data_IF_997926130344
#
_entry.id   IF_997926130344
#
_cell.length_a   1.000
_cell.length_b   1.000
_cell.length_c   1.000
_cell.angle_alpha   90.00
_cell.angle_beta   90.00
_cell.angle_gamma   90.00
#
_symmetry.space_group_name_H-M   'P 1'
#
loop_
_entity.id
_entity.type
_entity.pdbx_description
1 polymer ?
#
# COMPACT_ATOMS: atom_id res chain seq x y z
N UNK A 1 -19.44 -52.17 -34.87
CA UNK A 1 -17.74 -51.72 -34.91
C UNK A 1 -17.35 -53.27 -35.25
N UNK A 2 -16.48 -53.53 -36.00
CA UNK A 2 -15.69 -54.74 -36.39
C UNK A 2 -15.13 -55.03 -34.91
N UNK A 3 -15.32 -56.52 -34.69
CA UNK A 3 -14.84 -57.21 -33.87
C UNK A 3 -12.97 -57.43 -34.01
N UNK A 4 -12.72 -57.31 -34.74
CA UNK A 4 -11.25 -56.97 -34.91
C UNK A 4 -11.02 -55.93 -35.89
N UNK A 5 -10.05 -55.09 -35.51
CA UNK A 5 -8.99 -53.83 -36.23
C UNK A 5 -8.27 -54.33 -37.61
N UNK A 6 -8.62 -53.54 -38.32
CA UNK A 6 -7.35 -53.36 -39.33
C UNK A 6 -6.19 -53.76 -38.72
N UNK A 7 -5.42 -52.96 -37.66
CA UNK A 7 -4.01 -53.01 -37.54
C UNK A 7 -4.05 -54.26 -36.98
N UNK A 8 -5.07 -54.68 -35.84
CA UNK A 8 -4.58 -55.64 -35.25
C UNK A 8 -4.66 -57.09 -36.27
N UNK A 9 -5.62 -56.93 -37.30
CA UNK A 9 -5.72 -58.10 -37.92
C UNK A 9 -4.30 -57.95 -39.13
N UNK A 10 -4.00 -57.32 -39.74
CA UNK A 10 -2.38 -57.34 -40.13
C UNK A 10 -0.99 -57.74 -39.21
N UNK A 11 -1.23 -57.35 -37.74
CA UNK A 11 -0.25 -57.76 -37.54
C UNK A 11 -0.69 -59.39 -37.10
N UNK A 12 -1.94 -59.98 -36.87
CA UNK A 12 -2.28 -61.60 -37.24
C UNK A 12 -1.93 -62.43 -38.02
N UNK A 13 -2.27 -61.67 -39.50
CA UNK A 13 -1.66 -62.27 -40.44
C UNK A 13 -0.29 -62.26 -41.09
N UNK A 14 0.47 -61.19 -40.97
CA UNK A 14 1.92 -60.93 -40.84
C UNK A 14 2.62 -62.40 -40.13
N UNK A 15 1.98 -62.91 -38.62
CA UNK A 15 2.18 -63.88 -37.72
C UNK A 15 1.98 -65.19 -38.45
N UNK A 16 1.02 -65.13 -38.69
CA UNK A 16 0.10 -66.30 -39.60
C UNK A 16 0.94 -66.90 -40.56
N UNK A 17 1.48 -65.86 -41.72
CA UNK A 17 2.31 -65.98 -43.04
C UNK A 17 2.99 -66.51 -42.28
N UNK A 18 3.97 -65.99 -41.10
CA UNK A 18 5.18 -66.75 -40.99
C UNK A 18 5.30 -68.36 -40.37
N UNK A 19 4.22 -68.35 -39.38
CA UNK A 19 4.26 -69.50 -39.22
C UNK A 19 4.04 -70.83 -40.41
N UNK A 20 2.95 -70.49 -41.36
CA UNK A 20 2.71 -70.84 -42.33
C UNK A 20 4.07 -71.58 -43.42
N UNK A 21 4.75 -70.23 -43.37
CA UNK A 21 6.44 -70.65 -44.23
C UNK A 21 7.53 -71.48 -43.12
N UNK A 22 7.34 -70.99 -41.61
CA UNK A 22 7.72 -72.04 -40.81
C UNK A 22 7.53 -73.69 -41.13
N UNK A 23 6.05 -74.02 -41.07
CA UNK A 23 5.96 -75.54 -40.65
C UNK A 23 6.51 -76.03 -42.30
N UNK A 24 6.21 -75.69 -43.30
CA UNK A 24 6.54 -76.04 -44.99
C UNK A 24 5.79 -76.72 -45.38
N UNK A 25 5.31 -77.88 -46.45
CA UNK A 25 4.61 -77.72 -47.22
C UNK A 25 3.23 -78.69 -46.88
N UNK A 26 2.45 -77.58 -46.65
CA UNK A 26 0.48 -78.43 -45.94
C UNK A 26 -0.12 -77.30 -45.44
N UNK A 27 0.75 -76.11 -45.14
CA UNK A 27 0.15 -75.31 -43.98
C UNK A 27 -1.06 -74.13 -45.06
N UNK A 28 -0.63 -73.95 -46.13
CA UNK A 28 -1.82 -73.20 -46.92
C UNK A 28 -3.38 -73.44 -46.70
N UNK A 29 -3.54 -74.67 -46.34
CA UNK A 29 -4.76 -74.67 -45.95
C UNK A 29 -5.16 -74.20 -44.85
N UNK A 30 -4.01 -74.26 -43.84
CA UNK A 30 -4.62 -73.60 -42.31
C UNK A 30 -4.52 -72.22 -42.16
N UNK A 31 -3.35 -72.03 -43.13
CA UNK A 31 -3.26 -70.45 -43.32
C UNK A 31 -4.66 -69.94 -43.95
N UNK A 32 -5.28 -70.26 -44.84
CA UNK A 32 -6.42 -70.19 -45.33
C UNK A 32 -8.06 -69.64 -44.38
N UNK A 33 -7.82 -71.08 -43.78
CA UNK A 33 -8.40 -71.07 -42.31
C UNK A 33 -8.54 -69.92 -41.55
N UNK A 34 -7.22 -69.83 -41.21
CA UNK A 34 -7.11 -69.02 -40.03
C UNK A 34 -7.29 -67.20 -40.68
N UNK A 35 -6.91 -66.93 -42.02
CA UNK A 35 -7.39 -65.55 -42.87
C UNK A 35 -9.12 -65.39 -42.55
N UNK A 36 -9.95 -66.27 -43.15
CA UNK A 36 -11.06 -66.38 -43.25
C UNK A 36 -11.61 -66.43 -41.80
N UNK A 37 -11.19 -67.10 -40.56
CA UNK A 37 -11.63 -66.76 -39.17
C UNK A 37 -11.07 -65.32 -39.25
N UNK A 38 -10.30 -64.52 -39.13
CA UNK A 38 -9.52 -63.46 -38.76
C UNK A 38 -10.66 -62.26 -39.52
N UNK A 39 -10.82 -62.85 -41.15
CA UNK A 39 -11.69 -61.71 -41.76
C UNK A 39 -13.37 -61.94 -41.09
N UNK A 40 -13.86 -63.14 -40.63
CA UNK A 40 -15.25 -62.92 -40.13
C UNK A 40 -15.28 -62.05 -38.75
N UNK A 41 -14.32 -62.60 -37.88
CA UNK A 41 -13.81 -61.33 -36.49
C UNK A 41 -14.03 -59.71 -37.20
N UNK A 42 -13.36 -59.52 -38.52
CA UNK A 42 -13.14 -58.01 -38.62
C UNK A 42 -14.95 -57.98 -38.88
N UNK A 43 -15.97 -58.68 -39.94
CA UNK A 43 -16.98 -58.11 -40.61
C UNK A 43 -17.93 -58.39 -39.65
N UNK A 44 -17.91 -59.44 -38.41
CA UNK A 44 -18.93 -59.69 -37.19
C UNK A 44 -18.95 -58.08 -36.25
N UNK A 45 -20.35 -57.42 -36.09
CA UNK A 45 -20.19 -56.58 -35.12
C UNK A 45 -20.57 -56.89 -33.85
N UNK A 46 -19.69 -56.37 -32.94
CA UNK A 46 -19.76 -56.83 -31.53
C UNK A 46 -18.43 -55.73 -30.78
N UNK A 47 -18.53 -56.20 -29.16
CA UNK A 47 -17.29 -56.40 -28.76
C UNK A 47 -15.81 -56.39 -29.29
N UNK A 48 -14.77 -56.02 -29.24
CA UNK A 48 -13.83 -56.31 -29.96
C UNK A 48 -13.23 -57.52 -28.88
N UNK A 49 -12.34 -58.30 -30.01
CA UNK A 49 -12.22 -59.69 -29.49
C UNK A 49 -10.60 -59.54 -28.67
N UNK A 50 -10.93 -60.50 -27.50
CA UNK A 50 -9.31 -60.18 -26.52
C UNK A 50 -9.05 -61.03 -26.79
N UNK A 51 -7.66 -61.19 -26.36
CA UNK A 51 -6.01 -61.47 -26.41
C UNK A 51 -6.70 -63.33 -26.03
N UNK A 52 -7.50 -63.73 -25.41
CA UNK A 52 -7.91 -65.19 -25.00
C UNK A 52 -8.58 -65.41 -26.49
N UNK A 53 -9.07 -64.72 -26.86
CA UNK A 53 -10.10 -64.60 -27.92
C UNK A 53 -8.99 -65.22 -29.51
N UNK A 54 -8.77 -64.19 -29.42
CA UNK A 54 -7.63 -64.23 -30.55
C UNK A 54 -6.31 -64.98 -30.88
N UNK A 55 -6.62 -65.59 -29.45
CA UNK A 55 -5.36 -67.13 -29.27
C UNK A 55 -6.33 -68.35 -29.77
N UNK A 56 -7.48 -68.24 -29.13
CA UNK A 56 -8.18 -69.64 -29.79
C UNK A 56 -8.63 -69.46 -31.35
N UNK A 57 -8.61 -68.30 -32.12
CA UNK A 57 -8.68 -68.11 -33.31
C UNK A 57 -7.65 -68.88 -33.93
N UNK A 58 -6.39 -68.70 -33.53
CA UNK A 58 -5.05 -68.97 -33.93
C UNK A 58 -4.31 -70.27 -33.86
N UNK A 59 -4.57 -70.63 -32.96
CA UNK A 59 -3.51 -71.57 -32.09
C UNK A 59 -4.01 -73.26 -32.01
N UNK A 60 -4.77 -73.36 -32.42
CA UNK A 60 -5.71 -74.45 -33.09
C UNK A 60 -5.44 -74.84 -34.40
N UNK A 61 -4.80 -74.15 -35.17
CA UNK A 61 -3.96 -74.30 -36.36
C UNK A 61 -2.73 -74.11 -36.55
N UNK A 62 -1.98 -72.97 -35.66
CA UNK A 62 -0.58 -73.30 -35.38
C UNK A 62 -0.45 -72.87 -33.93
N UNK A 63 -0.06 -74.16 -33.21
CA UNK A 63 -0.10 -74.08 -32.20
C UNK A 63 1.45 -73.53 -31.11
N UNK A 64 1.92 -73.22 -32.17
CA UNK A 64 3.65 -72.38 -31.63
C UNK A 64 3.58 -70.59 -31.85
N UNK A 65 2.38 -70.42 -32.36
CA UNK A 65 2.11 -69.01 -33.12
C UNK A 65 2.36 -68.22 -31.68
N UNK A 66 3.02 -67.04 -32.16
CA UNK A 66 4.21 -65.99 -30.92
C UNK A 66 2.88 -65.61 -30.29
N UNK A 67 3.46 -65.93 -29.02
CA UNK A 67 2.65 -64.92 -28.00
C UNK A 67 2.89 -63.32 -27.33
N UNK A 68 4.28 -62.95 -28.21
CA UNK A 68 4.34 -61.46 -28.29
C UNK A 68 3.72 -60.53 -29.94
N UNK A 69 3.24 -61.45 -30.67
CA UNK A 69 2.55 -61.08 -31.64
C UNK A 69 1.30 -60.86 -31.31
N UNK A 70 0.49 -62.05 -30.64
CA UNK A 70 -0.84 -62.11 -30.13
C UNK A 70 -1.07 -61.16 -29.01
N UNK A 71 -0.24 -60.51 -28.16
CA UNK A 71 0.11 -59.62 -27.03
C UNK A 71 -0.28 -57.94 -28.08
N UNK A 72 0.62 -58.04 -28.95
CA UNK A 72 0.39 -56.63 -29.76
C UNK A 72 -0.71 -56.53 -30.43
N UNK A 73 -1.22 -57.79 -30.96
CA UNK A 73 -2.56 -57.57 -32.00
C UNK A 73 -3.62 -57.22 -30.92
N UNK A 74 -3.39 -57.91 -29.69
CA UNK A 74 -4.58 -57.46 -28.63
C UNK A 74 -4.53 -56.24 -28.28
N UNK A 75 -3.13 -55.60 -28.00
CA UNK A 75 -3.30 -54.20 -28.01
C UNK A 75 -4.02 -53.27 -29.06
N UNK A 76 -3.59 -53.48 -30.30
CA UNK A 76 -4.12 -52.74 -31.17
C UNK A 76 -5.25 -53.23 -31.53
N UNK A 77 -6.30 -54.28 -31.10
CA UNK A 77 -7.53 -54.36 -31.17
C UNK A 77 -8.10 -53.90 -29.84
N UNK A 78 -7.85 -53.02 -29.34
CA UNK A 78 -8.78 -52.43 -27.95
C UNK A 78 -9.42 -51.35 -28.74
N UNK A 79 -10.41 -50.73 -28.44
CA UNK A 79 -10.83 -49.20 -28.66
C UNK A 79 -9.83 -48.21 -28.34
N UNK A 80 -9.52 -47.07 -29.07
CA UNK A 80 -8.94 -46.18 -28.41
C UNK A 80 -9.53 -45.74 -27.00
N UNK A 81 -8.39 -45.79 -26.38
CA UNK A 81 -8.47 -45.51 -25.12
C UNK A 81 -8.59 -44.13 -24.61
N UNK A 82 -9.01 -43.55 -23.39
CA UNK A 82 -9.17 -42.27 -23.08
C UNK A 82 -7.63 -41.65 -23.05
N UNK A 83 -6.80 -41.89 -23.09
CA UNK A 83 -5.53 -41.61 -23.88
C UNK A 83 -4.96 -40.71 -24.96
N UNK A 84 -6.25 -41.20 -26.32
CA UNK A 84 -6.18 -40.46 -27.21
C UNK A 84 -6.97 -39.22 -27.41
N UNK A 85 -7.64 -39.23 -26.82
CA UNK A 85 -8.25 -37.39 -26.46
C UNK A 85 -7.46 -37.12 -25.54
N UNK A 86 -6.62 -37.06 -24.73
CA UNK A 86 -5.40 -36.70 -24.12
C UNK A 86 -4.14 -36.17 -25.09
N UNK A 87 -4.02 -36.25 -26.16
CA UNK A 87 -3.04 -36.07 -26.71
C UNK A 87 -3.99 -34.92 -28.04
N UNK A 88 -4.80 -35.03 -28.53
CA UNK A 88 -5.45 -34.17 -28.85
C UNK A 88 -6.30 -32.86 -27.62
N UNK A 89 -6.64 -33.37 -26.62
CA UNK A 89 -6.89 -32.41 -25.50
C UNK A 89 -5.87 -31.37 -24.66
N UNK A 90 -4.31 -32.00 -24.74
CA UNK A 90 -3.31 -31.52 -24.30
C UNK A 90 -2.64 -30.20 -25.43
N UNK A 91 -2.80 -30.66 -26.86
CA UNK A 91 -2.60 -29.93 -28.14
C UNK A 91 -3.88 -28.53 -28.21
N UNK A 92 -4.96 -29.51 -27.97
CA UNK A 92 -6.34 -28.37 -28.09
C UNK A 92 -6.46 -27.51 -26.42
N UNK A 93 -6.15 -28.14 -25.24
CA UNK A 93 -6.04 -27.60 -23.96
C UNK A 93 -4.86 -26.56 -24.01
N UNK A 94 -3.19 -26.88 -24.28
CA UNK A 94 -2.60 -26.04 -24.24
C UNK A 94 -2.68 -25.14 -25.54
N UNK A 95 -3.14 -25.60 -27.12
CA UNK A 95 -3.13 -24.52 -27.86
C UNK A 95 -4.68 -24.24 -27.58
N UNK A 96 -5.61 -24.07 -26.72
CA UNK A 96 -6.77 -23.52 -26.49
C UNK A 96 -6.73 -22.79 -25.23
N UNK A 97 -5.68 -22.76 -24.32
CA UNK A 97 -5.45 -21.97 -22.76
C UNK A 97 -4.27 -21.18 -23.71
N UNK A 98 -3.00 -21.76 -24.64
CA UNK A 98 -2.23 -20.92 -25.48
C UNK A 98 -2.90 -19.91 -26.53
N UNK A 99 -4.18 -20.34 -27.00
CA UNK A 99 -4.63 -19.44 -27.80
C UNK A 99 -6.05 -18.49 -27.02
N UNK A 100 -6.45 -18.83 -26.16
CA UNK A 100 -7.03 -18.33 -25.36
C UNK A 100 -6.24 -17.04 -24.36
N UNK A 101 -5.05 -17.23 -24.12
CA UNK A 101 -3.66 -16.46 -23.31
C UNK A 101 -3.76 -15.67 -24.72
N UNK A 102 -3.58 -15.84 -25.96
CA UNK A 102 -2.68 -15.03 -27.00
C UNK A 102 -3.99 -14.15 -27.41
N UNK A 103 -5.32 -14.22 -27.50
CA UNK A 103 -6.68 -13.56 -27.55
C UNK A 103 -6.86 -12.67 -26.77
N UNK A 104 -6.60 -13.13 -25.40
CA UNK A 104 -6.47 -12.33 -23.88
C UNK A 104 -5.25 -11.30 -23.60
N UNK A 105 -4.68 -11.68 -24.79
CA UNK A 105 -3.48 -10.55 -24.94
C UNK A 105 -3.87 -9.15 -24.76
N UNK A 106 -2.84 -8.02 -23.93
CA UNK A 106 -3.29 -6.59 -23.66
C UNK A 106 -2.79 -6.47 -25.12
N UNK A 107 -3.22 -6.61 -26.94
CA UNK A 107 -2.76 -5.89 -27.51
C UNK A 107 -3.51 -5.38 -28.35
N UNK A 108 -4.54 -4.24 -28.81
CA UNK A 108 -5.66 -3.57 -29.48
C UNK A 108 -5.62 -4.75 -31.28
N UNK A 109 -4.66 -4.71 -32.04
CA UNK A 109 -5.15 -5.55 -33.20
C UNK A 109 -5.62 -7.02 -32.86
N UNK A 110 -5.38 -7.58 -31.89
CA UNK A 110 -6.05 -9.29 -31.65
C UNK A 110 -7.50 -9.11 -30.81
N UNK A 111 -6.82 -8.05 -29.75
CA UNK A 111 -8.65 -8.04 -29.48
C UNK A 111 -9.66 -7.36 -29.90
N UNK A 112 -9.58 -6.36 -30.83
CA UNK A 112 -11.16 -5.92 -31.38
C UNK A 112 -11.56 -6.85 -32.50
N UNK A 113 -10.76 -7.64 -33.10
CA UNK A 113 -11.47 -8.99 -33.54
C UNK A 113 -12.26 -10.13 -32.94
N UNK A 114 -11.49 -10.33 -31.65
CA UNK A 114 -11.90 -11.43 -30.85
C UNK A 114 -13.45 -10.60 -30.20
N UNK A 115 -13.31 -9.93 -30.07
CA UNK A 115 -14.33 -8.82 -29.37
C UNK A 115 -15.70 -8.70 -29.94
N UNK A 116 -15.17 -8.97 -30.95
CA UNK A 116 -16.63 -8.97 -32.55
C UNK A 116 -17.40 -10.31 -32.35
N UNK A 117 -16.31 -11.22 -32.24
CA UNK A 117 -16.64 -12.65 -33.18
C UNK A 117 -16.73 -13.42 -32.04
N UNK A 118 -16.10 -13.12 -30.97
CA UNK A 118 -16.28 -14.95 -30.14
C UNK A 118 -16.23 -13.54 -28.40
N UNK A 119 -16.96 -13.04 -28.03
CA UNK A 119 -16.63 -12.03 -26.55
C UNK A 119 -16.74 -12.86 -25.61
N UNK A 120 -17.13 -14.05 -25.35
CA UNK A 120 -17.25 -15.18 -24.50
C UNK A 120 -15.34 -15.07 -24.27
N UNK A 121 -14.58 -15.24 -24.64
CA UNK A 121 -13.05 -15.09 -24.72
C UNK A 121 -12.77 -14.34 -24.00
N UNK A 122 -12.82 -12.98 -23.93
CA UNK A 122 -12.49 -11.76 -23.32
C UNK A 122 -13.21 -11.58 -21.85
N UNK A 123 -14.34 -12.42 -21.38
CA UNK A 123 -15.18 -12.02 -20.53
C UNK A 123 -14.11 -12.42 -18.67
N UNK A 124 -13.27 -12.77 -18.56
CA UNK A 124 -12.35 -13.04 -17.30
C UNK A 124 -11.83 -11.24 -17.28
N UNK A 125 -10.86 -10.84 -18.80
CA UNK A 125 -10.92 -9.51 -18.75
C UNK A 125 -11.69 -8.23 -18.60
N UNK A 126 -12.89 -8.06 -18.98
CA UNK A 126 -14.48 -7.24 -19.06
C UNK A 126 -14.57 -7.57 -17.57
N UNK A 127 -14.39 -8.34 -16.90
CA UNK A 127 -14.98 -9.22 -15.09
C UNK A 127 -13.79 -8.04 -14.78
N UNK A 128 -12.52 -8.15 -14.96
CA UNK A 128 -11.15 -7.43 -13.91
C UNK A 128 -11.59 -6.32 -14.31
N UNK A 129 -11.70 -5.65 -15.45
CA UNK A 129 -11.79 -3.85 -16.13
C UNK A 129 -12.75 -3.46 -15.22
N UNK A 130 -13.94 -4.15 -14.97
CA UNK A 130 -14.71 -3.75 -14.16
C UNK A 130 -14.81 -3.44 -12.71
N UNK A 131 -14.38 -4.83 -11.98
CA UNK A 131 -14.27 -4.09 -10.83
C UNK A 131 -12.89 -2.90 -10.50
N UNK A 132 -12.33 -2.95 -11.43
CA UNK A 132 -11.02 -2.20 -11.95
C UNK A 132 -11.82 -0.90 -12.07
N UNK A 133 -12.46 -0.44 -12.75
CA UNK A 133 -13.36 0.77 -13.12
C UNK A 133 -14.08 1.00 -12.04
N UNK A 134 -15.01 0.51 -11.59
CA UNK A 134 -15.96 0.86 -10.36
C UNK A 134 -14.54 0.77 -8.89
N UNK A 135 -14.05 0.12 -8.69
CA UNK A 135 -13.30 0.71 -7.87
C UNK A 135 -12.47 1.45 -7.44
N UNK A 136 -12.31 2.19 -9.05
CA UNK A 136 -10.98 2.98 -9.54
C UNK A 136 -12.08 4.64 -8.48
N UNK A 137 -13.84 4.33 -9.75
CA UNK A 137 -14.64 5.47 -9.42
C UNK A 137 -15.15 5.56 -8.02
N UNK A 138 -15.26 4.73 -7.27
CA UNK A 138 -15.38 4.61 -5.62
C UNK A 138 -14.78 4.93 -4.75
N UNK A 139 -13.27 4.84 -5.41
CA UNK A 139 -12.21 4.92 -4.33
C UNK A 139 -11.72 6.57 -4.64
N UNK A 140 -12.20 6.64 -5.78
CA UNK A 140 -11.83 8.49 -6.26
C UNK A 140 -12.60 9.17 -5.45
N UNK A 141 -13.51 9.23 -5.16
CA UNK A 141 -15.19 9.51 -4.43
C UNK A 141 -14.48 9.85 -3.22
N UNK A 142 -14.57 8.64 -2.65
CA UNK A 142 -14.01 8.52 -1.12
C UNK A 142 -12.54 9.44 -0.64
N UNK A 143 -11.96 9.07 -1.70
CA UNK A 143 -10.31 9.55 -1.35
C UNK A 143 -10.73 11.44 -1.41
N UNK A 144 -11.94 11.73 -2.53
CA UNK A 144 -11.88 13.20 -2.94
C UNK A 144 -12.73 14.08 -1.45
N UNK A 145 -13.44 13.20 -0.87
CA UNK A 145 -14.21 13.65 0.18
C UNK A 145 -13.09 13.81 1.85
N UNK A 146 -12.85 12.66 1.92
CA UNK A 146 -11.66 12.57 2.81
C UNK A 146 -10.53 13.77 2.77
N UNK A 147 -9.71 13.95 1.45
CA UNK A 147 -8.80 14.90 1.66
C UNK A 147 -9.52 16.46 1.36
N UNK A 148 -10.14 16.86 0.89
CA UNK A 148 -11.23 17.92 0.09
C UNK A 148 -12.05 18.32 1.04
N UNK A 149 -12.63 17.36 2.57
CA UNK A 149 -13.22 17.90 3.61
C UNK A 149 -12.78 17.54 4.43
N UNK A 150 -11.54 17.05 4.39
CA UNK A 150 -10.93 17.10 6.24
C UNK A 150 -11.37 17.42 7.11
N UNK A 151 -11.70 17.12 8.14
CA UNK A 151 -12.45 17.66 9.76
C UNK A 151 -10.92 16.81 10.51
N UNK A 152 -10.66 16.09 10.54
CA UNK A 152 -9.68 15.50 11.17
C UNK A 152 -7.69 14.76 10.77
N UNK A 153 -7.08 14.35 11.38
CA UNK A 153 -5.77 13.93 10.80
C UNK A 153 -6.28 12.91 9.84
N UNK A 154 -7.02 11.92 10.55
CA UNK A 154 -7.20 10.58 10.56
C UNK A 154 -8.35 10.57 9.30
N UNK A 155 -9.32 11.46 9.04
CA UNK A 155 -10.08 11.65 7.28
C UNK A 155 -8.85 11.93 6.44
N UNK A 156 -7.41 12.39 6.60
CA UNK A 156 -6.41 12.91 5.79
C UNK A 156 -5.56 11.80 5.41
N UNK A 157 -5.63 10.71 6.28
CA UNK A 157 -4.87 9.04 6.28
C UNK A 157 -5.63 8.45 5.91
N UNK A 158 -6.84 8.17 5.88
CA UNK A 158 -7.76 6.99 4.90
C UNK A 158 -7.84 7.90 3.66
N UNK A 159 -8.04 8.54 3.37
CA UNK A 159 -7.80 9.52 2.34
C UNK A 159 -6.69 9.38 1.66
N UNK A 160 -5.70 9.55 2.17
CA UNK A 160 -4.18 8.89 1.25
C UNK A 160 -4.34 7.53 1.07
N UNK A 161 -4.85 6.57 1.58
CA UNK A 161 -4.93 5.15 1.06
C UNK A 161 -5.80 4.96 0.26
N UNK A 162 -7.46 5.69 0.15
CA UNK A 162 -7.92 5.97 -1.04
C UNK A 162 -7.31 5.72 -2.11
N UNK A 163 -6.58 7.61 -2.02
CA UNK A 163 -6.21 7.75 -3.07
C UNK A 163 -5.08 6.66 -3.74
N UNK A 164 -4.21 6.26 -3.23
CA UNK A 164 -3.43 4.57 -3.37
C UNK A 164 -4.13 3.97 -4.22
N UNK A 165 -5.10 3.45 -3.08
CA UNK A 165 -6.12 2.16 -3.60
C UNK A 165 -6.66 2.59 -5.28
N UNK A 166 -7.17 4.25 -5.61
CA UNK A 166 -7.37 4.65 -6.82
C UNK A 166 -7.10 4.26 -7.79
N UNK A 167 -5.21 5.03 -7.60
CA UNK A 167 -4.30 4.32 -8.40
C UNK A 167 -4.26 3.60 -8.74
N UNK A 168 -3.65 2.58 -8.05
CA UNK A 168 -3.62 0.96 -8.88
C UNK A 168 -4.67 0.38 -9.13
N UNK A 169 -6.21 0.98 -9.22
CA UNK A 169 -6.92 0.54 -10.04
C UNK A 169 -7.04 0.92 -11.35
N UNK A 170 -6.94 2.48 -11.56
CA UNK A 170 -6.10 3.00 -12.67
C UNK A 170 -5.08 2.77 -13.30
N UNK A 171 -3.94 2.24 -12.95
CA UNK A 171 -2.86 1.15 -12.88
C UNK A 171 -3.58 0.25 -14.21
N UNK A 172 -4.31 -0.46 -13.06
CA UNK A 172 -4.76 -1.78 -13.86
C UNK A 172 -5.69 -1.69 -15.06
N UNK A 173 -6.08 -0.33 -15.50
CA UNK A 173 -6.99 -0.70 -16.59
C UNK A 173 -6.02 -0.37 -17.62
N UNK A 174 -6.65 -0.97 -18.66
CA UNK A 174 -5.37 -1.12 -20.00
C UNK A 174 -6.40 0.28 -20.93
N UNK A 175 -5.40 1.05 -21.11
CA UNK A 175 -5.09 2.62 -21.55
C UNK A 175 -5.82 2.51 -23.28
N UNK A 176 -5.19 1.30 -23.85
CA UNK A 176 -5.32 1.20 -25.19
C UNK A 176 -6.24 0.81 -25.63
N UNK A 177 -7.34 0.21 -24.07
CA UNK A 177 -8.73 -0.43 -24.71
C UNK A 177 -9.97 0.63 -24.08
N UNK A 178 -9.28 2.04 -24.03
CA UNK A 178 -10.60 3.50 -23.98
C UNK A 178 -11.16 3.52 -25.05
N UNK A 179 -12.38 4.07 -24.77
CA UNK A 179 -13.62 3.88 -26.15
C UNK A 179 -13.79 2.68 -26.94
N UNK A 180 -13.30 1.45 -26.58
CA UNK A 180 -14.10 0.46 -27.37
C UNK A 180 -14.89 -0.34 -25.90
N UNK A 181 -16.13 0.19 -26.38
CA UNK A 181 -17.38 -0.35 -25.65
C UNK A 181 -17.88 -1.97 -26.32
N UNK A 182 -17.82 -3.11 -24.93
CA UNK A 182 -18.06 -4.22 -25.37
C UNK A 182 -19.64 -4.24 -25.40
N UNK A 183 -20.13 -3.82 -26.21
CA UNK A 183 -21.79 -3.65 -26.42
C UNK A 183 -22.40 -4.70 -26.05
N UNK A 184 -21.67 -5.85 -26.38
CA UNK A 184 -22.48 -7.81 -25.94
C UNK A 184 -22.21 -7.92 -24.24
N UNK A 185 -21.19 -7.77 -24.02
CA UNK A 185 -20.98 -7.87 -22.65
C UNK A 185 -21.74 -7.09 -21.88
N UNK A 186 -22.05 -5.96 -22.14
CA UNK A 186 -22.84 -4.62 -21.38
C UNK A 186 -24.10 -5.14 -21.46
N UNK A 187 -24.74 -5.71 -22.40
CA UNK A 187 -26.10 -6.34 -22.68
C UNK A 187 -25.90 -7.70 -21.94
N UNK A 188 -25.30 -8.27 -22.07
CA UNK A 188 -25.45 -9.80 -21.10
C UNK A 188 -25.24 -9.81 -19.81
N UNK A 189 -24.81 -8.36 -18.89
CA UNK A 189 -24.19 -8.51 -17.61
C UNK A 189 -24.82 -6.85 -17.11
N UNK A 190 -25.74 -6.47 -17.87
CA UNK A 190 -26.39 -4.97 -16.87
C UNK A 190 -25.27 -4.09 -16.74
N UNK A 191 -24.27 -3.85 -17.77
CA UNK A 191 -23.14 -2.85 -17.32
C UNK A 191 -23.37 -1.27 -17.79
N UNK A 192 -22.93 -0.84 -16.91
CA UNK A 192 -22.85 0.99 -16.68
C UNK A 192 -22.02 1.54 -17.52
N UNK A 193 -20.94 0.79 -17.84
CA UNK A 193 -19.61 1.12 -18.51
C UNK A 193 -19.44 2.50 -19.23
N UNK A 194 -18.92 3.56 -18.50
CA UNK A 194 -18.61 4.69 -19.53
C UNK A 194 -17.12 4.95 -19.51
N UNK A 195 -16.59 3.89 -19.70
CA UNK A 195 -14.86 4.11 -19.90
C UNK A 195 -14.51 4.58 -21.01
N UNK A 196 -14.68 5.88 -20.72
CA UNK A 196 -13.93 7.05 -21.87
C UNK A 196 -12.55 7.52 -22.04
N UNK A 197 -12.05 7.67 -22.76
CA UNK A 197 -10.31 8.09 -23.11
C UNK A 197 -10.58 9.27 -21.68
N UNK A 198 -11.55 10.34 -21.83
CA UNK A 198 -11.49 11.72 -21.14
C UNK A 198 -12.16 11.30 -19.60
N UNK A 199 -12.95 10.55 -19.36
CA UNK A 199 -13.57 10.10 -18.02
C UNK A 199 -11.98 9.45 -17.19
N UNK A 200 -11.33 8.66 -17.88
CA UNK A 200 -9.72 7.69 -17.21
C UNK A 200 -9.18 9.37 -17.09
N UNK A 201 -8.59 10.30 -18.17
CA UNK A 201 -7.49 11.38 -18.28
C UNK A 201 -8.19 11.90 -16.95
N UNK A 202 -9.94 12.87 -17.03
CA UNK A 202 -9.86 13.31 -15.31
C UNK A 202 -9.48 12.16 -14.16
N UNK A 203 -10.12 11.38 -14.22
CA UNK A 203 -10.24 10.55 -13.24
C UNK A 203 -8.68 10.60 -12.31
N UNK A 204 -7.51 10.32 -13.17
CA UNK A 204 -6.29 10.57 -13.06
C UNK A 204 -5.63 11.29 -12.99
N UNK A 205 -6.16 12.55 -13.29
CA UNK A 205 -5.98 13.71 -12.98
C UNK A 205 -6.32 13.99 -11.49
N UNK A 206 -7.13 13.86 -10.91
CA UNK A 206 -8.21 14.23 -9.99
C UNK A 206 -7.08 13.05 -9.11
N UNK A 207 -7.08 12.17 -9.07
CA UNK A 207 -5.89 11.34 -8.66
C UNK A 207 -4.20 12.00 -7.80
N UNK A 208 -3.70 12.51 -9.30
CA UNK A 208 -2.51 13.34 -9.42
C UNK A 208 -2.67 14.31 -8.20
N UNK A 209 -3.75 14.98 -8.36
CA UNK A 209 -3.99 16.58 -7.75
C UNK A 209 -4.44 16.10 -6.31
N UNK A 210 -4.96 14.99 -5.65
CA UNK A 210 -4.99 14.74 -4.50
C UNK A 210 -4.22 14.02 -3.55
N UNK A 211 -3.37 13.32 -4.67
CA UNK A 211 -1.57 12.58 -4.23
C UNK A 211 -0.69 14.03 -3.48
N UNK A 212 -0.82 15.05 -4.61
CA UNK A 212 -0.11 16.09 -4.22
C UNK A 212 -0.62 16.94 -3.31
N UNK A 213 -1.67 17.17 -2.67
CA UNK A 213 -2.71 17.51 -1.46
C UNK A 213 -2.36 16.79 -0.31
N UNK A 214 -2.38 15.57 -0.34
CA UNK A 214 -2.23 14.03 0.34
C UNK A 214 -0.80 14.68 1.14
N UNK A 215 0.12 14.29 0.33
CA UNK A 215 1.93 14.76 0.35
C UNK A 215 1.93 16.28 1.73
N UNK A 216 0.88 17.02 1.54
CA UNK A 216 1.35 18.82 1.65
C UNK A 216 0.57 18.51 2.96
N UNK A 217 -1.01 17.82 3.08
CA UNK A 217 -1.24 17.49 4.55
C UNK A 217 -0.42 16.54 5.27
N UNK A 218 -0.01 15.63 4.92
CA UNK A 218 1.27 14.72 5.41
C UNK A 218 2.25 15.48 5.87
N UNK A 219 3.20 16.12 5.45
CA UNK A 219 3.76 17.41 5.81
C UNK A 219 3.80 18.27 6.74
N UNK A 220 2.58 18.82 6.70
CA UNK A 220 2.33 19.97 7.52
C UNK A 220 1.68 19.22 9.10
N UNK A 221 0.73 17.81 9.10
CA UNK A 221 0.72 16.97 10.19
C UNK A 221 1.65 16.80 10.57
N UNK A 222 2.89 16.16 10.31
CA UNK A 222 4.24 16.04 11.02
C UNK A 222 4.98 17.38 11.21
N UNK A 223 4.64 18.34 10.87
CA UNK A 223 5.44 19.38 11.45
C UNK A 223 4.59 19.99 12.64
N UNK A 224 3.32 20.41 12.30
CA UNK A 224 2.22 20.41 13.70
C UNK A 224 3.08 19.25 14.80
N UNK A 225 3.19 18.64 14.31
CA UNK A 225 3.34 17.30 15.83
C UNK A 225 4.66 17.53 16.61
N UNK A 226 5.58 18.05 15.62
CA UNK A 226 7.01 18.34 15.91
C UNK A 226 7.01 19.49 16.57
N UNK A 227 5.88 20.39 16.21
CA UNK A 227 5.76 22.00 16.91
C UNK A 227 5.45 21.74 18.23
N UNK A 228 4.16 21.13 18.39
CA UNK A 228 3.03 20.59 19.27
C UNK A 228 4.37 20.00 20.39
N UNK A 229 5.12 18.72 20.05
CA UNK A 229 6.32 18.28 20.92
C UNK A 229 7.38 19.61 21.55
N UNK A 230 7.52 19.71 20.88
CA UNK A 230 8.59 20.79 20.92
C UNK A 230 7.71 22.33 21.86
N UNK A 231 6.44 22.37 21.60
CA UNK A 231 6.34 23.69 22.38
C UNK A 231 6.08 22.96 23.95
N UNK A 232 5.68 21.59 24.10
CA UNK A 232 5.32 20.66 25.40
C UNK A 232 7.26 20.92 25.98
N UNK A 233 7.52 20.40 25.40
CA UNK A 233 9.40 20.02 26.01
C UNK A 233 9.87 21.50 26.38
N UNK A 234 9.60 22.44 25.81
CA UNK A 234 9.73 23.99 26.17
C UNK A 234 8.99 24.27 27.34
N UNK A 235 7.81 23.90 27.56
CA UNK A 235 7.15 24.52 29.08
C UNK A 235 7.87 23.40 30.10
N UNK A 236 8.23 22.13 29.67
CA UNK A 236 8.57 21.29 30.77
C UNK A 236 9.92 21.64 31.55
N UNK A 237 10.79 22.23 30.77
CA UNK A 237 11.81 22.97 30.00
C UNK A 237 11.84 23.62 31.59
N UNK A 238 11.11 24.72 31.11
CA UNK A 238 11.00 26.34 31.62
C UNK A 238 10.55 25.47 33.29
N UNK A 239 9.90 24.66 34.24
CA UNK A 239 9.63 24.18 34.96
C UNK A 239 10.37 23.32 35.66
N UNK A 240 11.49 22.64 35.00
CA UNK A 240 12.07 22.09 35.62
C UNK A 240 13.51 22.85 35.98
N UNK A 241 13.77 24.05 34.98
CA UNK A 241 14.97 25.09 35.43
C UNK A 241 15.02 25.60 36.88
N UNK A 242 15.86 25.21 37.68
CA UNK A 242 16.12 25.41 38.48
C UNK A 242 17.47 26.84 38.55
N UNK A 243 17.85 27.33 37.26
CA UNK A 243 18.48 28.56 36.80
C UNK A 243 17.45 29.51 36.48
N UNK A 244 18.08 30.86 36.10
CA UNK A 244 17.86 31.99 35.55
C UNK A 244 17.84 31.85 33.71
N UNK A 245 18.93 31.10 33.68
CA UNK A 245 19.81 31.20 32.23
C UNK A 245 18.71 29.95 31.37
N UNK A 246 18.81 28.96 32.53
CA UNK A 246 17.65 28.04 31.81
C UNK A 246 16.40 27.95 31.69
N UNK A 247 16.16 29.05 32.21
CA UNK A 247 14.66 29.57 32.26
C UNK A 247 14.22 30.35 31.04
N UNK A 248 15.61 31.53 31.14
CA UNK A 248 15.37 32.51 29.36
C UNK A 248 15.56 31.37 28.07
N UNK A 249 16.57 30.21 28.42
CA UNK A 249 16.90 29.45 27.29
C UNK A 249 15.41 28.81 27.01
N UNK A 250 14.65 27.98 28.10
CA UNK A 250 13.14 27.48 27.78
C UNK A 250 12.58 28.22 27.26
N UNK A 251 12.17 29.43 27.58
CA UNK A 251 11.63 30.92 26.84
C UNK A 251 12.11 30.94 25.58
N UNK A 252 13.02 31.22 25.15
CA UNK A 252 13.50 31.01 23.76
C UNK A 252 13.04 29.88 23.03
N UNK A 253 13.17 28.61 23.79
CA UNK A 253 12.70 27.31 22.79
C UNK A 253 11.10 27.44 22.71
N UNK A 254 10.23 27.96 23.49
CA UNK A 254 8.89 27.91 23.98
C UNK A 254 8.68 29.01 22.35
N UNK A 255 8.61 30.23 22.44
CA UNK A 255 8.97 31.21 21.21
C UNK A 255 9.27 30.75 19.93
N UNK A 256 10.07 29.67 20.17
CA UNK A 256 10.78 28.77 18.52
C UNK A 256 9.24 27.92 18.06
N UNK A 257 8.65 27.43 19.08
CA UNK A 257 7.58 26.41 18.99
C UNK A 257 6.76 27.00 18.55
N UNK A 258 6.15 28.64 18.94
CA UNK A 258 4.83 28.98 18.93
C UNK A 258 5.73 29.49 17.07
N UNK A 259 6.70 29.95 17.10
CA UNK A 259 7.11 30.58 15.51
C UNK A 259 6.81 29.40 14.39
N UNK A 260 7.17 28.18 14.85
CA UNK A 260 7.20 26.61 13.83
C UNK A 260 5.20 26.57 13.88
N UNK A 261 4.74 26.94 14.38
CA UNK A 261 3.01 26.73 14.09
C UNK A 261 2.88 27.94 13.28
N UNK A 262 2.93 29.34 13.40
CA UNK A 262 2.58 30.69 12.68
C UNK A 262 3.53 29.99 10.88
N UNK A 263 4.86 29.05 11.16
CA UNK A 263 4.98 28.92 9.67
C UNK A 263 3.94 27.58 8.79
N UNK A 264 3.39 26.74 9.41
CA UNK A 264 2.15 26.13 8.95
C UNK A 264 1.32 26.54 7.47
N UNK A 265 1.27 26.05 6.69
CA UNK A 265 0.97 26.63 5.40
C UNK A 265 -0.60 26.70 5.79
N UNK A 266 -1.16 27.66 6.04
CA UNK A 266 -2.82 28.41 6.57
C UNK A 266 -4.05 27.36 5.30
N UNK A 267 -3.40 26.94 4.33
CA UNK A 267 -4.64 25.81 3.37
C UNK A 267 -4.82 24.60 3.72
N UNK A 268 -3.55 24.20 4.49
CA UNK A 268 -3.65 22.56 5.26
C UNK A 268 -4.40 22.72 6.22
N UNK A 269 -5.10 21.71 6.54
CA UNK A 269 -6.20 21.23 7.77
C UNK A 269 -4.88 21.49 9.19
N UNK A 270 -3.48 20.92 9.02
CA UNK A 270 -3.16 21.51 10.07
C UNK A 270 -2.90 22.71 10.96
N UNK A 271 -2.34 23.47 9.46
CA UNK A 271 -2.55 25.04 9.62
C UNK A 271 -3.73 25.86 10.03
N UNK A 272 -4.65 25.49 9.79
CA UNK A 272 -5.83 26.18 10.00
C UNK A 272 -5.87 25.65 11.63
N UNK A 273 -5.95 24.28 11.71
CA UNK A 273 -6.08 23.96 13.67
C UNK A 273 -4.79 24.76 14.23
N UNK A 274 -3.73 25.27 13.57
CA UNK A 274 -2.96 25.55 14.51
C UNK A 274 -3.04 27.02 14.62
N UNK A 275 -3.71 27.69 13.52
CA UNK A 275 -4.12 29.36 13.63
C UNK A 275 -5.19 29.58 14.66
N UNK A 276 -6.11 28.65 14.66
CA UNK A 276 -6.79 28.87 15.51
C UNK A 276 -6.51 28.71 17.37
N UNK A 277 -5.70 28.03 17.45
CA UNK A 277 -4.75 27.94 18.80
C UNK A 277 -3.42 28.97 18.63
N UNK A 278 -3.08 29.17 18.01
CA UNK A 278 -2.03 30.42 17.95
C UNK A 278 -2.69 31.33 18.96
N UNK A 279 -3.99 31.75 18.96
CA UNK A 279 -3.60 32.89 20.15
C UNK A 279 -3.39 32.64 21.31
N UNK A 280 -4.29 31.07 21.47
CA UNK A 280 -3.94 30.95 23.43
C UNK A 280 -2.59 30.29 23.50
N UNK A 281 -1.77 30.14 22.69
CA UNK A 281 -0.06 30.16 22.59
C UNK A 281 0.14 31.34 23.10
N UNK A 282 0.14 32.33 22.70
CA UNK A 282 0.55 33.78 22.60
C UNK A 282 0.49 33.94 23.83
N UNK A 283 -0.91 33.72 24.27
CA UNK A 283 -1.35 34.60 25.43
C UNK A 283 -0.61 33.63 26.43
N UNK A 284 -0.07 32.20 26.91
CA UNK A 284 -0.01 31.43 27.40
C UNK A 284 1.49 32.00 27.79
N UNK A 285 2.55 32.07 26.42
CA UNK A 285 3.70 32.74 26.43
C UNK A 285 3.86 33.91 27.16
N UNK A 286 3.21 34.78 26.90
CA UNK A 286 2.90 36.31 27.14
C UNK A 286 3.59 36.06 28.60
N UNK A 287 1.97 35.76 29.69
CA UNK A 287 2.28 35.44 30.72
C UNK A 287 3.53 35.16 31.51
N UNK A 288 4.25 34.17 31.15
CA UNK A 288 5.29 33.51 31.43
C UNK A 288 6.63 34.38 31.28
N UNK A 289 6.29 35.04 29.65
CA UNK A 289 7.70 35.68 29.72
C UNK A 289 7.37 37.12 30.46
N UNK A 290 6.70 37.53 30.32
CA UNK A 290 6.06 38.67 31.28
C UNK A 290 6.73 38.77 32.47
N UNK A 291 6.45 37.61 33.00
CA UNK A 291 6.34 37.37 34.79
C UNK A 291 8.36 36.83 34.88
N UNK A 292 9.22 36.43 34.11
CA UNK A 292 10.47 36.03 33.62
C UNK A 292 11.61 37.40 34.07
N UNK A 293 10.68 37.74 33.00
CA UNK A 293 11.29 40.05 32.49
C UNK A 293 11.41 40.67 33.85
N UNK A 294 10.04 40.20 34.52
CA UNK A 294 9.94 41.21 35.67
C UNK A 294 10.79 41.00 36.68
N UNK A 295 10.61 39.84 36.79
CA UNK A 295 11.41 38.65 37.74
C UNK A 295 13.00 39.25 37.99
N UNK A 296 13.85 39.19 36.44
CA UNK A 296 14.91 39.60 36.43
C UNK A 296 15.08 40.92 36.77
N UNK A 297 14.26 41.57 36.36
CA UNK A 297 14.49 42.90 36.20
C UNK A 297 14.94 43.36 38.19
N UNK A 298 13.36 42.93 38.81
CA UNK A 298 13.61 43.05 40.34
C UNK A 298 14.90 42.72 40.78
N UNK A 299 15.12 41.54 40.27
CA UNK A 299 16.44 40.77 41.06
C UNK A 299 17.88 41.77 40.53
N UNK A 300 18.21 42.27 39.55
CA UNK A 300 19.49 43.16 39.51
C UNK A 300 19.10 44.85 40.71
N UNK A 301 17.72 44.47 40.25
CA UNK A 301 17.54 46.04 40.81
C UNK A 301 17.76 46.21 42.63
N UNK A 302 17.11 44.84 43.10
CA UNK A 302 17.23 44.32 44.74
C UNK A 302 19.10 44.17 44.95
N UNK A 303 20.03 43.12 43.83
CA UNK A 303 21.07 43.29 44.17
C UNK A 303 21.67 44.31 44.17
N UNK A 304 21.70 45.36 43.54
CA UNK A 304 23.06 46.48 43.08
C UNK A 304 22.13 46.95 44.32
N UNK A 305 20.93 47.21 44.88
CA UNK A 305 20.46 47.77 46.23
C UNK A 305 21.56 47.95 47.56
N UNK A 306 21.48 46.27 47.64
CA UNK A 306 21.97 45.24 48.52
C UNK A 306 23.46 45.60 48.50
N UNK A 307 24.18 46.05 47.38
CA UNK A 307 26.02 46.34 47.19
C UNK A 307 26.14 47.81 47.62
N UNK A 308 25.29 48.88 47.20
CA UNK A 308 25.31 50.35 47.61
C UNK A 308 25.24 50.01 49.31
N UNK A 309 24.53 49.47 49.85
CA UNK A 309 24.09 48.92 51.37
C UNK A 309 24.88 48.42 51.78
N UNK A 310 25.60 47.39 51.58
CA UNK A 310 26.69 47.13 51.97
C UNK A 310 28.43 47.85 52.22
N UNK A 311 28.04 48.68 51.22
CA UNK A 311 29.38 49.39 50.73
C UNK A 311 29.29 50.56 52.23
N UNK A 312 28.29 51.43 52.46
CA UNK A 312 27.56 52.51 53.47
C UNK A 312 27.56 51.99 54.64
N UNK A 313 27.43 50.36 54.77
CA UNK A 313 27.48 49.73 56.45
C UNK A 313 28.56 49.62 56.39
N UNK A 314 30.05 48.91 55.78
CA UNK A 314 31.42 49.04 55.89
C UNK A 314 31.96 50.46 55.94
N UNK A 315 31.70 51.79 55.51
CA UNK A 315 32.26 52.60 55.95
C UNK A 315 31.74 53.23 57.15
N UNK A 316 30.29 53.14 57.44
CA UNK A 316 29.90 53.55 59.07
C UNK A 316 30.42 52.57 60.26
N UNK A 317 31.39 52.00 60.09
CA UNK A 317 32.32 50.86 61.09
C UNK A 317 32.96 51.85 61.55
N UNK A 318 32.97 51.60 62.56
CA UNK A 318 34.36 52.52 63.53
C UNK A 318 34.09 53.96 63.71
N UNK A 319 33.09 54.32 64.36
CA UNK A 319 33.29 56.24 64.50
C UNK A 319 33.92 56.21 65.62
N UNK A 320 34.24 57.85 65.86
CA UNK A 320 33.49 59.13 65.17
C UNK A 320 33.97 59.06 63.65
N UNK A 321 33.13 59.64 62.66
CA UNK A 321 33.59 59.38 61.32
C UNK A 321 33.27 61.53 61.43
N UNK A 322 34.07 61.99 60.27
CA UNK A 322 34.39 63.29 60.32
C UNK A 322 33.20 63.55 59.29
N UNK A 323 32.22 64.75 59.25
CA UNK A 323 30.94 65.38 58.44
C UNK A 323 30.89 64.69 57.26
N UNK A 324 32.23 65.12 56.89
CA UNK A 324 31.90 64.71 54.93
C UNK A 324 31.93 63.09 54.87
N UNK A 325 32.84 62.33 55.68
CA UNK A 325 32.53 61.17 55.83
C UNK A 325 31.02 60.28 55.76
N UNK A 326 30.40 61.32 57.05
CA UNK A 326 28.94 60.53 56.92
C UNK A 326 27.76 61.25 55.86
N UNK A 327 28.50 62.23 54.75
CA UNK A 327 27.53 62.90 53.89
C UNK A 327 27.54 61.65 52.20
N UNK A 328 29.04 60.96 52.27
CA UNK A 328 29.13 59.87 51.53
C UNK A 328 28.47 58.78 52.08
N UNK A 329 28.34 58.26 53.03
CA UNK A 329 27.76 57.40 53.81
C UNK A 329 26.04 57.34 53.33
N UNK A 330 25.24 59.04 53.72
CA UNK A 330 23.93 59.14 53.85
C UNK A 330 23.71 58.90 52.01
N UNK A 331 24.93 59.31 50.75
CA UNK A 331 24.41 58.90 49.27
C UNK A 331 24.04 57.62 49.16
N UNK A 332 25.45 56.75 50.14
CA UNK A 332 25.29 55.41 49.15
C UNK A 332 23.61 54.56 50.09
N UNK A 333 23.15 55.08 51.49
CA UNK A 333 22.23 54.55 51.37
C UNK A 333 20.54 55.13 50.27
N UNK A 334 20.52 56.21 50.34
CA UNK A 334 20.05 57.17 49.50
C UNK A 334 19.89 56.24 47.88
N UNK A 335 21.52 55.93 47.69
CA UNK A 335 21.07 55.15 46.03
C UNK A 335 20.49 53.90 45.91
N UNK A 336 21.08 52.88 47.47
CA UNK A 336 20.26 51.95 47.63
C UNK A 336 18.88 51.93 47.64
N UNK A 337 18.47 53.17 48.00
CA UNK A 337 17.15 53.33 48.29
C UNK A 337 15.97 53.76 47.05
N UNK A 338 16.97 54.32 46.33
CA UNK A 338 16.86 54.83 44.41
C UNK A 338 16.23 53.49 43.88
N UNK A 339 17.72 52.30 43.76
CA UNK A 339 17.59 51.14 43.32
C UNK A 339 16.11 50.36 43.65
N UNK A 340 16.11 50.34 44.61
CA UNK A 340 14.90 49.65 45.30
C UNK A 340 13.65 50.00 44.93
N UNK A 341 13.60 51.74 44.87
CA UNK A 341 12.15 52.31 44.43
C UNK A 341 11.66 51.99 42.72
N UNK A 342 12.91 51.41 42.13
CA UNK A 342 12.58 51.45 40.31
C UNK A 342 12.03 49.68 40.46
N UNK A 343 11.66 48.79 41.00
CA UNK A 343 11.26 47.49 41.34
C UNK A 343 9.69 47.72 41.06
N UNK A 344 9.38 47.08 40.03
CA UNK A 344 8.13 46.77 39.53
C UNK A 344 6.76 46.55 40.80
N UNK A 345 5.77 47.19 40.58
CA UNK A 345 4.87 46.86 41.99
C UNK A 345 4.00 45.89 41.39
N UNK A 346 4.15 45.60 39.95
CA UNK A 346 3.13 44.11 38.97
C UNK A 346 4.36 42.74 39.95
N UNK A 347 5.51 43.12 40.17
CA UNK A 347 6.11 41.54 40.70
C UNK A 347 5.87 41.91 42.41
N UNK A 348 5.03 41.20 42.71
CA UNK A 348 4.52 41.30 44.07
C UNK A 348 5.24 40.76 45.21
N UNK A 349 5.92 40.13 45.00
CA UNK A 349 7.02 38.83 45.97
C UNK A 349 8.24 40.08 45.95
N UNK A 350 9.28 40.35 44.75
CA UNK A 350 9.88 41.26 44.71
C UNK A 350 9.84 42.54 45.20
N UNK A 351 8.54 43.38 44.83
CA UNK A 351 8.12 44.59 45.85
C UNK A 351 8.09 44.09 47.51
N UNK A 352 7.47 43.40 47.25
CA UNK A 352 7.37 43.41 49.18
C UNK A 352 8.94 43.50 49.51
N UNK A 353 9.90 42.81 49.24
CA UNK A 353 11.21 42.46 49.85
C UNK A 353 12.04 44.15 49.55
N UNK A 354 11.64 44.36 48.25
CA UNK A 354 12.31 45.96 47.87
C UNK A 354 11.80 47.22 49.17
N UNK A 355 10.55 47.02 49.15
CA UNK A 355 9.91 48.04 50.17
C UNK A 355 10.20 47.61 51.73
N UNK A 356 10.56 45.89 52.00
CA UNK A 356 11.22 46.16 53.50
C UNK A 356 12.66 46.56 53.59
N UNK A 357 13.48 46.29 52.38
CA UNK A 357 14.58 46.81 52.31
C UNK A 357 14.66 48.39 52.72
N UNK A 358 14.03 48.76 51.71
CA UNK A 358 13.46 50.94 51.69
C UNK A 358 12.86 50.91 53.48
N UNK A 359 12.14 50.10 53.83
CA UNK A 359 11.89 50.68 54.97
C UNK A 359 12.96 50.29 56.30
N UNK A 360 14.39 49.53 56.05
CA UNK A 360 15.33 48.89 56.79
C UNK A 360 16.50 50.36 56.88
N UNK A 361 16.57 50.62 55.54
CA UNK A 361 17.77 51.54 55.14
C UNK A 361 17.02 53.15 55.40
#
# INVERSE_FOLDING_TARGET
>A
MPRLSDRAYKILLDEAKRCAKKEGIGSDVQLKIVIKRLEKLRQQSGDYARKTELQQTVQDMFPEFDTQALHKAAQANRPPGLGWKVKWGLIGVVGAVGAIWVANLPYPPIRRPVSQVAPIVLLPSFFSMDQNYRGAIAKVEQADQLINQATSAADIELGTEKVTQAQNHLDALPVWFLGYEPKTYCTLFGCSWRFTVDEFATARKQVGRMEAKAFQEKNALTKRQEAETALSQAKQDYQAASTEEGKQTAIAQWQTAIDQFAQLPPQTFAGKSAQQKLPAYQRDFQKVAGVAANTQTTSTFVSAAKAYAMQAAELSQNPPHPASKWQEIILLWEEAIRQLRQVNPDNREGYVEAQQLIAQY
#
